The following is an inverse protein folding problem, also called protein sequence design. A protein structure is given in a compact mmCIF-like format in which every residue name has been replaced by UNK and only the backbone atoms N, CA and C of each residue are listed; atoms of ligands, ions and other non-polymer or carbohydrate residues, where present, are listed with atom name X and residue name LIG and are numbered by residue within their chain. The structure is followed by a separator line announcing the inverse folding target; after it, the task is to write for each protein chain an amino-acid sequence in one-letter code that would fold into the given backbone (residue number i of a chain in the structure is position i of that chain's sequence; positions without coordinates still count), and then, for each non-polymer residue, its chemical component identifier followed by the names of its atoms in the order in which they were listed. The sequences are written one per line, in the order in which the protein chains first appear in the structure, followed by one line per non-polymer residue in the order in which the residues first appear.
data_IF_485169771493
#
_entry.id   IF_485169771493
#
_cell.length_a   1.000
_cell.length_b   1.000
_cell.length_c   1.000
_cell.angle_alpha   90.00
_cell.angle_beta   90.00
_cell.angle_gamma   90.00
#
_symmetry.space_group_name_H-M   'P 1'
#
loop_
_entity.id
_entity.type
_entity.pdbx_description
1 polymer ?
#
# COMPACT_ATOMS: atom_id res chain seq x y z
N UNK A 1 10.73 -10.35 68.74
CA UNK A 1 10.68 -10.76 67.24
C UNK A 1 11.69 -9.92 66.54
N UNK A 2 12.80 -9.83 66.32
CA UNK A 2 13.96 -9.58 66.49
C UNK A 2 13.83 -8.27 65.35
N UNK A 3 14.52 -7.47 65.53
CA UNK A 3 14.34 -6.03 64.50
C UNK A 3 15.19 -5.94 63.37
N UNK A 4 16.44 -7.11 63.46
CA UNK A 4 16.98 -7.60 61.91
C UNK A 4 16.18 -8.35 61.25
N UNK A 5 15.78 -9.52 61.96
CA UNK A 5 14.73 -10.45 60.83
C UNK A 5 13.15 -9.86 60.40
N UNK A 6 12.66 -8.41 60.76
CA UNK A 6 11.46 -7.69 60.39
C UNK A 6 12.33 -7.28 59.08
N UNK A 7 13.88 -6.88 59.20
CA UNK A 7 14.29 -5.65 58.20
C UNK A 7 14.59 -6.48 57.11
N UNK A 8 15.54 -8.12 57.48
CA UNK A 8 15.54 -9.03 56.33
C UNK A 8 14.19 -9.20 55.45
N UNK A 9 13.26 -9.60 56.33
CA UNK A 9 12.22 -9.97 55.35
C UNK A 9 11.45 -9.04 54.67
N UNK A 10 11.41 -7.69 55.26
CA UNK A 10 11.08 -6.36 54.38
C UNK A 10 11.92 -6.09 52.79
N UNK A 11 13.03 -6.48 52.67
CA UNK A 11 14.08 -6.41 51.79
C UNK A 11 14.45 -7.32 51.05
N UNK A 12 14.12 -8.19 51.33
CA UNK A 12 13.46 -9.75 50.76
C UNK A 12 12.26 -9.70 49.65
N UNK A 13 10.88 -9.16 50.40
CA UNK A 13 9.39 -8.85 49.49
C UNK A 13 10.27 -7.48 48.77
N UNK A 14 10.84 -6.43 48.54
CA UNK A 14 11.28 -5.87 48.21
C UNK A 14 12.33 -6.30 46.96
N UNK A 15 12.55 -6.71 47.28
CA UNK A 15 13.71 -7.49 46.03
C UNK A 15 12.59 -8.57 45.08
N UNK A 16 11.70 -9.09 45.90
CA UNK A 16 11.10 -9.74 44.67
C UNK A 16 9.93 -9.13 44.45
N UNK A 17 9.67 -7.74 44.53
CA UNK A 17 8.62 -7.40 43.69
C UNK A 17 8.93 -6.30 42.92
N UNK A 18 10.55 -6.14 42.94
CA UNK A 18 11.27 -4.88 41.80
C UNK A 18 11.95 -6.03 40.66
N UNK A 19 11.79 -7.43 40.77
CA UNK A 19 11.96 -8.78 40.16
C UNK A 19 10.70 -9.20 39.59
N UNK A 20 9.40 -8.93 40.01
CA UNK A 20 8.40 -9.24 39.42
C UNK A 20 7.35 -8.22 38.55
N UNK A 21 8.20 -7.02 39.00
CA UNK A 21 7.91 -5.63 37.98
C UNK A 21 8.22 -5.81 36.78
N UNK A 22 9.58 -5.84 36.66
CA UNK A 22 10.82 -5.89 35.45
C UNK A 22 10.54 -7.83 34.50
N UNK A 23 9.24 -8.85 35.67
CA UNK A 23 8.55 -9.64 34.47
C UNK A 23 7.72 -9.30 33.71
N UNK A 24 6.83 -8.54 34.71
CA UNK A 24 5.77 -7.54 33.94
C UNK A 24 6.04 -6.75 32.81
N UNK A 25 6.96 -5.89 32.48
CA UNK A 25 7.36 -5.19 31.10
C UNK A 25 7.52 -5.81 30.08
N UNK A 26 5.96 -5.45 29.24
CA UNK A 26 5.82 -6.07 28.09
C UNK A 26 7.56 -5.95 27.25
N UNK A 27 8.25 -6.45 26.53
CA UNK A 27 9.41 -6.45 25.73
C UNK A 27 9.29 -5.41 24.61
N UNK A 28 9.40 -4.23 24.30
CA UNK A 28 10.12 -3.54 23.42
C UNK A 28 9.57 -4.78 21.77
N UNK A 29 8.84 -4.43 20.86
CA UNK A 29 9.11 -5.17 19.78
C UNK A 29 9.97 -5.06 19.15
N UNK A 30 10.80 -5.66 18.03
CA UNK A 30 11.90 -6.02 17.44
C UNK A 30 11.38 -4.85 16.10
N UNK A 31 12.77 -4.39 15.48
CA UNK A 31 12.66 -3.40 14.72
C UNK A 31 12.15 -3.89 13.15
N UNK A 32 12.32 -5.39 13.40
CA UNK A 32 11.55 -5.86 12.04
C UNK A 32 10.24 -6.52 12.03
N UNK A 33 9.67 -6.12 13.11
CA UNK A 33 8.25 -6.36 13.65
C UNK A 33 7.69 -5.05 13.55
N UNK A 34 7.95 -4.22 13.04
CA UNK A 34 7.04 -2.94 13.47
C UNK A 34 7.27 -2.21 11.74
N UNK A 35 5.54 -1.70 11.05
CA UNK A 35 5.71 -1.48 9.90
C UNK A 35 5.92 0.17 9.76
N UNK A 36 5.79 0.52 11.23
CA UNK A 36 6.07 2.38 11.69
C UNK A 36 6.98 2.76 11.57
N UNK A 37 7.03 4.16 11.92
CA UNK A 37 8.56 4.62 11.59
C UNK A 37 9.48 4.90 10.43
N UNK A 38 9.82 6.33 10.33
CA UNK A 38 10.67 7.08 9.54
C UNK A 38 11.94 5.71 9.09
N UNK A 39 12.37 6.37 7.68
CA UNK A 39 13.79 5.92 7.08
C UNK A 39 14.75 6.42 8.26
N UNK A 40 15.98 6.13 8.98
CA UNK A 40 17.31 5.94 9.10
C UNK A 40 18.22 7.16 8.41
N UNK A 41 18.23 8.03 8.97
CA UNK A 41 19.59 9.35 8.69
C UNK A 41 18.74 10.57 8.04
N UNK A 42 17.15 10.28 8.58
CA UNK A 42 16.60 11.87 8.28
C UNK A 42 17.28 13.13 9.04
N UNK A 43 17.37 14.17 8.77
CA UNK A 43 17.72 15.47 9.58
C UNK A 43 16.37 16.03 10.63
N UNK A 44 17.07 16.48 11.45
CA UNK A 44 15.97 17.04 12.44
C UNK A 44 15.41 18.31 11.78
N UNK A 45 15.08 18.95 10.99
CA UNK A 45 14.26 19.43 10.53
C UNK A 45 13.25 18.16 9.62
N UNK A 46 13.82 17.02 8.69
CA UNK A 46 12.96 16.37 8.45
C UNK A 46 12.52 15.39 9.26
N UNK A 47 12.93 15.10 10.32
CA UNK A 47 12.43 14.51 11.62
C UNK A 47 11.12 15.05 11.92
N UNK A 48 11.26 16.38 12.10
CA UNK A 48 10.61 17.09 12.79
C UNK A 48 8.65 17.05 11.57
N UNK A 49 9.54 17.36 10.31
CA UNK A 49 8.33 16.81 8.98
C UNK A 49 7.59 15.81 8.85
N UNK A 50 8.42 14.78 9.17
CA UNK A 50 7.74 13.20 9.49
C UNK A 50 6.86 13.68 10.72
N UNK A 51 7.10 14.16 11.79
CA UNK A 51 6.17 13.66 12.86
C UNK A 51 5.10 14.50 12.76
N UNK A 52 5.32 16.08 11.79
CA UNK A 52 3.70 16.60 11.54
C UNK A 52 2.69 15.70 10.56
N UNK A 53 3.26 15.27 9.32
CA UNK A 53 3.30 14.41 8.72
C UNK A 53 1.94 13.17 9.00
N UNK A 54 2.50 12.66 10.39
CA UNK A 54 2.69 11.44 10.64
C UNK A 54 0.99 11.70 11.99
N UNK A 55 1.29 12.57 12.44
CA UNK A 55 -0.19 13.28 13.35
C UNK A 55 -1.01 13.94 12.40
N UNK A 56 -0.71 14.48 10.79
CA UNK A 56 -1.62 14.74 10.07
C UNK A 56 -2.06 13.32 9.14
N UNK A 57 -1.85 12.26 9.70
CA UNK A 57 -2.28 11.22 8.94
C UNK A 57 -2.76 10.02 9.40
N UNK A 58 -2.26 10.05 10.97
CA UNK A 58 -2.86 8.82 11.40
C UNK A 58 -3.67 9.47 12.98
N UNK A 59 -3.64 10.60 13.56
CA UNK A 59 -4.20 11.25 14.01
C UNK A 59 -5.45 11.96 14.05
N UNK A 60 -5.70 12.62 12.97
CA UNK A 60 -6.52 13.98 12.12
C UNK A 60 -7.61 13.15 11.78
N UNK A 61 -8.62 13.76 12.92
CA UNK A 61 -10.27 13.03 12.46
C UNK A 61 -11.04 14.53 11.62
N UNK A 62 -11.55 14.03 10.76
CA UNK A 62 -12.57 15.18 10.28
C UNK A 62 -13.39 15.10 10.44
N UNK A 63 -14.79 15.90 10.47
CA UNK A 63 -15.56 16.12 11.01
C UNK A 63 -16.43 17.66 10.30
N UNK A 64 -17.66 17.82 10.03
CA UNK A 64 -18.39 18.90 9.73
C UNK A 64 -17.96 20.21 9.38
N UNK A 65 -16.88 20.36 11.15
CA UNK A 65 -16.92 21.70 11.78
C UNK A 65 -14.92 21.71 11.22
N UNK A 66 -14.73 20.79 10.95
CA UNK A 66 -13.18 20.45 10.57
C UNK A 66 -12.62 20.28 8.81
N UNK A 67 -13.76 20.26 7.97
CA UNK A 67 -13.80 20.38 6.63
C UNK A 67 -13.87 18.76 6.03
N UNK A 68 -14.74 17.78 6.96
CA UNK A 68 -15.23 16.60 6.02
C UNK A 68 -16.32 17.16 5.04
N UNK A 69 -15.90 16.66 3.83
CA UNK A 69 -17.09 16.79 2.66
C UNK A 69 -18.48 16.13 3.04
N UNK A 70 -19.30 16.62 2.08
CA UNK A 70 -20.79 16.61 2.27
C UNK A 70 -20.92 15.07 1.90
N UNK A 71 -19.93 14.21 1.17
CA UNK A 71 -20.05 12.99 0.68
C UNK A 71 -18.33 12.22 0.89
N UNK A 72 -18.48 10.98 1.33
CA UNK A 72 -17.14 10.44 1.79
C UNK A 72 -17.50 8.80 2.03
N UNK A 73 -16.30 8.61 2.03
CA UNK A 73 -16.27 6.62 2.39
C UNK A 73 -15.45 6.96 3.78
N UNK A 74 -14.65 7.90 4.21
CA UNK A 74 -13.74 7.88 5.62
C UNK A 74 -13.66 8.99 6.24
N UNK A 75 -13.42 8.99 7.27
CA UNK A 75 -13.07 10.46 8.24
C UNK A 75 -11.34 10.80 8.78
N UNK A 76 -10.94 10.16 8.14
CA UNK A 76 -9.43 9.76 8.62
C UNK A 76 -8.73 9.07 7.63
N UNK A 77 -7.60 9.23 7.52
CA UNK A 77 -6.25 7.92 6.78
C UNK A 77 -6.45 7.19 7.29
N UNK A 78 -6.37 7.00 8.83
CA UNK A 78 -6.11 5.72 9.79
C UNK A 78 -7.02 5.25 10.11
N UNK A 79 -8.08 5.29 9.61
CA UNK A 79 -9.46 4.89 9.67
C UNK A 79 -9.38 3.37 8.82
N UNK A 80 -8.53 3.36 7.38
CA UNK A 80 -8.15 2.52 6.35
C UNK A 80 -7.35 2.24 6.56
N UNK A 81 -6.05 2.74 6.91
CA UNK A 81 -4.05 2.65 7.61
C UNK A 81 -4.04 2.23 8.22
N UNK A 82 -4.69 1.75 9.51
CA UNK A 82 -4.37 1.43 11.04
C UNK A 82 -2.75 1.16 10.91
N UNK A 83 -1.96 1.82 11.91
CA UNK A 83 -0.53 1.18 11.99
C UNK A 83 -0.13 1.11 10.60
N UNK A 84 0.12 1.75 9.51
CA UNK A 84 0.57 2.07 8.24
C UNK A 84 0.75 0.80 7.56
N UNK A 85 -0.08 -0.24 8.31
CA UNK A 85 -0.30 -1.23 7.72
C UNK A 85 -1.76 -1.29 6.30
N UNK A 86 -1.97 -2.40 5.98
CA UNK A 86 -2.60 -2.97 4.57
C UNK A 86 -4.36 -2.81 5.54
N UNK A 87 -4.86 -2.34 4.35
CA UNK A 87 -6.55 -2.62 5.34
C UNK A 87 -7.09 -3.57 4.81
N UNK A 88 -8.73 -3.60 5.58
CA UNK A 88 -9.47 -4.85 5.98
C UNK A 88 -10.53 -5.06 4.77
N UNK A 89 -11.48 -5.66 4.46
CA UNK A 89 -12.72 -5.92 3.48
C UNK A 89 -13.74 -4.83 4.65
N UNK A 90 -13.63 -4.54 5.37
CA UNK A 90 -14.34 -3.47 5.81
C UNK A 90 -13.94 -1.90 5.91
N UNK A 91 -12.66 -1.94 5.35
CA UNK A 91 -12.69 -0.59 5.12
C UNK A 91 -12.17 -0.47 3.67
N UNK A 92 -12.62 -1.59 2.58
CA UNK A 92 -12.14 -1.50 1.21
C UNK A 92 -12.96 -0.42 0.76
N UNK A 93 -12.76 0.22 -0.53
CA UNK A 93 -13.07 1.44 -1.28
C UNK A 93 -14.06 0.57 -2.91
N UNK A 94 -14.85 0.92 -2.81
CA UNK A 94 -15.71 0.82 -4.25
C UNK A 94 -15.22 2.12 -5.60
N UNK A 95 -14.53 1.20 -6.08
CA UNK A 95 -14.68 2.06 -7.76
C UNK A 95 -15.21 1.43 -8.92
N UNK A 96 -15.91 2.38 -9.66
CA UNK A 96 -17.38 1.87 -10.56
C UNK A 96 -16.68 2.80 -11.99
N UNK A 97 -17.35 1.89 -12.96
CA UNK A 97 -17.93 3.08 -14.05
C UNK A 97 -16.57 2.89 -14.95
N UNK A 98 -15.35 2.72 -14.89
CA UNK A 98 -14.42 2.21 -15.94
C UNK A 98 -14.40 1.47 -16.55
N UNK A 99 -14.62 0.71 -17.90
CA UNK A 99 -14.54 -1.11 -18.66
C UNK A 99 -13.17 -0.58 -19.24
N UNK A 100 -12.57 0.59 -19.81
CA UNK A 100 -11.50 0.40 -20.98
C UNK A 100 -10.82 1.60 -20.66
N UNK A 101 -9.75 1.97 -21.67
CA UNK A 101 -8.25 2.87 -21.59
C UNK A 101 -9.48 4.58 -21.96
N UNK A 102 -10.90 4.01 -22.62
CA UNK A 102 -11.33 5.35 -22.95
C UNK A 102 -12.27 6.26 -21.86
N UNK A 103 -11.70 5.62 -20.72
CA UNK A 103 -12.29 6.85 -19.43
C UNK A 103 -13.76 6.54 -18.76
N UNK A 104 -13.74 6.50 -17.93
CA UNK A 104 -14.99 6.49 -16.74
C UNK A 104 -16.64 7.50 -17.40
N UNK A 105 -17.83 6.45 -18.40
CA UNK A 105 -18.82 7.19 -19.00
C UNK A 105 -19.38 7.57 -18.10
N UNK A 106 -19.56 7.57 -16.34
CA UNK A 106 -20.67 7.39 -15.50
C UNK A 106 -19.99 8.85 -14.67
N UNK A 107 -18.74 9.53 -14.74
CA UNK A 107 -18.72 10.40 -14.21
C UNK A 107 -19.71 11.39 -14.18
N UNK A 108 -20.30 11.94 -14.71
CA UNK A 108 -21.58 12.61 -14.31
C UNK A 108 -22.49 12.40 -13.62
N UNK A 109 -22.65 11.55 -13.21
CA UNK A 109 -23.36 10.42 -12.42
C UNK A 109 -22.74 10.32 -10.75
N UNK A 110 -21.50 10.67 -10.74
CA UNK A 110 -20.54 10.44 -9.24
C UNK A 110 -19.23 9.74 -9.90
N UNK A 111 -18.83 9.33 -8.83
CA UNK A 111 -17.07 8.27 -8.78
C UNK A 111 -16.06 9.21 -9.66
N UNK A 112 -14.86 8.68 -9.74
CA UNK A 112 -15.13 7.05 -9.73
C UNK A 112 -15.21 6.04 -8.58
N UNK A 113 -14.50 7.17 -7.57
CA UNK A 113 -14.54 6.18 -5.89
C UNK A 113 -16.37 6.57 -5.63
N UNK A 114 -17.04 5.48 -5.09
CA UNK A 114 -18.32 5.80 -4.57
C UNK A 114 -18.13 6.09 -2.91
N UNK A 115 -18.44 7.48 -2.77
CA UNK A 115 -18.65 8.05 -1.51
C UNK A 115 -20.02 7.32 -0.80
N UNK A 116 -19.81 6.78 -0.34
CA UNK A 116 -21.14 5.52 0.34
C UNK A 116 -21.89 6.13 1.77
N UNK A 117 -21.29 7.30 2.47
CA UNK A 117 -21.53 8.16 3.60
C UNK A 117 -21.90 9.54 2.84
N UNK A 118 -23.04 10.09 4.23
CA UNK A 118 -22.98 11.70 3.68
C UNK A 118 -23.26 12.18 5.35
N UNK A 119 -22.85 13.55 5.20
CA UNK A 119 -23.18 14.28 6.31
C UNK A 119 -24.75 14.47 6.57
N UNK A 120 -25.46 14.67 7.93
CA UNK A 120 -27.14 15.23 7.72
C UNK A 120 -27.78 16.24 6.45
N UNK A 121 -28.28 15.76 5.86
CA UNK A 121 -28.88 16.55 4.73
C UNK A 121 -28.61 16.24 3.21
N UNK A 122 -27.46 15.67 3.19
CA UNK A 122 -26.96 15.54 1.83
C UNK A 122 -27.41 13.95 1.77
N UNK A 123 -27.17 13.60 0.57
CA UNK A 123 -27.65 11.91 -0.01
C UNK A 123 -26.19 11.15 -0.79
N UNK A 124 -25.50 10.33 0.00
CA UNK A 124 -24.75 9.52 -0.44
C UNK A 124 -24.73 8.92 -1.74
N UNK A 125 -23.68 8.82 -2.83
CA UNK A 125 -23.63 8.31 -4.10
C UNK A 125 -23.57 6.56 -3.87
N UNK A 126 -24.60 6.38 -5.12
CA UNK A 126 -24.73 4.94 -5.23
C UNK A 126 -24.16 4.56 -7.07
N UNK A 127 -23.84 3.34 -6.74
CA UNK A 127 -23.55 2.55 -7.90
C UNK A 127 -24.74 3.13 -9.34
N UNK A 128 -24.27 3.90 -10.22
CA UNK A 128 -25.31 4.33 -11.15
C UNK A 128 -25.42 2.69 -12.27
N UNK A 129 -27.08 2.27 -12.55
CA UNK A 129 -27.14 0.88 -13.12
C UNK A 129 -26.66 0.56 -14.27
N UNK A 130 -25.99 -0.36 -14.27
CA UNK A 130 -25.34 -0.88 -15.57
C UNK A 130 -23.52 -0.08 -15.73
N UNK A 131 -23.52 0.17 -14.25
CA UNK A 131 -22.22 1.02 -13.79
C UNK A 131 -21.07 -0.78 -13.53
N UNK A 132 -19.89 -1.19 -14.05
CA UNK A 132 -19.03 -2.15 -13.48
C UNK A 132 -18.34 -1.62 -12.44
N UNK A 133 -18.19 -2.53 -11.06
CA UNK A 133 -17.32 -1.88 -10.44
C UNK A 133 -16.53 -3.20 -9.65
N UNK A 134 -15.14 -2.50 -8.92
CA UNK A 134 -14.21 -3.20 -8.16
C UNK A 134 -14.06 -2.77 -6.87
N UNK A 135 -13.64 -3.82 -6.04
CA UNK A 135 -13.38 -3.52 -4.15
C UNK A 135 -11.86 -3.08 -4.24
N UNK A 136 -11.19 -1.95 -3.46
CA UNK A 136 -10.11 -1.73 -3.84
C UNK A 136 -9.60 -2.16 -1.89
N UNK A 137 -9.21 -3.13 -1.38
CA UNK A 137 -8.49 -3.17 0.13
C UNK A 137 -7.45 -1.99 0.22
N UNK A 138 -7.23 -1.21 1.24
CA UNK A 138 -6.29 0.14 1.09
C UNK A 138 -5.01 -1.00 1.19
N UNK A 139 -3.97 -0.14 0.49
CA UNK A 139 -2.32 -0.87 0.08
C UNK A 139 -1.60 -0.30 1.75
N UNK A 140 -0.66 -1.42 1.96
CA UNK A 140 0.20 -0.68 3.29
C UNK A 140 1.21 0.38 2.54
N UNK A 141 1.05 1.41 3.71
CA UNK A 141 2.11 2.64 3.33
C UNK A 141 3.30 2.52 3.43
N UNK A 142 4.44 1.38 3.71
CA UNK A 142 5.18 1.38 4.15
C UNK A 142 6.42 1.59 2.63
N UNK A 143 7.12 2.17 2.81
CA UNK A 143 8.46 1.58 2.08
C UNK A 143 8.10 2.70 0.71
N UNK A 144 7.02 3.18 0.47
CA UNK A 144 6.28 4.13 -0.59
C UNK A 144 7.35 5.11 -1.11
N UNK A 145 8.34 5.11 -0.23
CA UNK A 145 9.18 6.43 -1.00
C UNK A 145 10.70 5.94 -2.15
N UNK A 146 11.02 4.66 -1.81
CA UNK A 146 11.66 3.99 -2.18
C UNK A 146 10.88 3.65 -3.78
N UNK A 147 9.76 3.31 -3.59
CA UNK A 147 8.84 2.97 -5.06
C UNK A 147 8.93 4.29 -6.19
N UNK A 148 8.25 5.21 -4.86
CA UNK A 148 8.22 6.35 -5.88
C UNK A 148 9.32 6.98 -6.93
N UNK A 149 11.03 6.60 -6.34
CA UNK A 149 12.26 6.83 -6.87
C UNK A 149 12.83 5.65 -7.70
N UNK A 150 11.59 4.70 -8.00
CA UNK A 150 11.86 3.89 -9.39
C UNK A 150 12.09 4.58 -10.27
N UNK A 151 13.41 4.32 -11.83
CA UNK A 151 13.03 4.98 -12.63
C UNK A 151 12.08 4.22 -13.28
N UNK A 152 11.40 5.55 -14.21
CA UNK A 152 10.71 4.76 -15.85
C UNK A 152 11.82 4.25 -16.80
N UNK A 153 12.69 3.94 -16.87
CA UNK A 153 13.60 3.09 -17.99
C UNK A 153 13.46 1.74 -16.80
N UNK A 154 13.93 1.76 -15.19
CA UNK A 154 14.11 0.41 -14.60
C UNK A 154 12.44 -0.21 -14.76
N UNK A 155 11.32 0.71 -15.08
CA UNK A 155 10.54 -0.45 -14.96
C UNK A 155 10.28 -0.66 -16.46
N UNK A 156 10.61 0.00 -17.53
CA UNK A 156 10.09 -0.28 -19.01
C UNK A 156 11.15 -2.00 -19.16
N UNK A 157 12.44 -1.76 -18.51
CA UNK A 157 14.02 -2.85 -18.38
C UNK A 157 12.80 -3.86 -17.66
N UNK A 158 11.79 -4.15 -16.88
CA UNK A 158 11.26 -5.48 -16.88
C UNK A 158 9.94 -5.55 -17.87
N UNK A 159 9.60 -4.77 -18.11
CA UNK A 159 8.36 -4.95 -19.68
C UNK A 159 8.63 -5.72 -20.61
N UNK A 160 7.62 -6.57 -20.99
CA UNK A 160 7.86 -7.43 -22.16
C UNK A 160 6.47 -7.54 -22.26
N UNK A 161 5.97 -6.69 -22.80
CA UNK A 161 4.39 -6.50 -23.77
C UNK A 161 3.98 -7.55 -24.67
N UNK A 162 5.16 -7.74 -25.52
CA UNK A 162 4.78 -8.48 -26.59
C UNK A 162 4.61 -10.66 -26.17
N UNK A 163 5.82 -10.64 -24.64
CA UNK A 163 6.38 -11.79 -24.30
C UNK A 163 7.02 -12.32 -25.65
N UNK A 164 7.91 -11.51 -25.81
CA UNK A 164 9.43 -11.57 -27.05
C UNK A 164 9.78 -12.54 -26.42
N UNK A 165 10.47 -13.72 -25.10
CA UNK A 165 10.55 -14.45 -24.90
C UNK A 165 9.88 -15.69 -24.72
N UNK A 166 8.48 -15.55 -24.53
CA UNK A 166 7.57 -16.39 -24.96
C UNK A 166 7.34 -17.47 -23.77
N UNK A 167 7.50 -16.85 -22.57
CA UNK A 167 7.36 -17.35 -20.94
C UNK A 167 6.20 -16.90 -20.68
N UNK A 168 4.96 -16.31 -21.41
CA UNK A 168 3.54 -16.68 -21.14
C UNK A 168 3.38 -15.15 -20.46
N UNK A 169 4.35 -14.64 -19.62
CA UNK A 169 4.21 -13.34 -19.06
C UNK A 169 4.76 -12.02 -19.62
N UNK A 170 3.69 -11.22 -19.69
CA UNK A 170 3.82 -9.92 -20.57
C UNK A 170 4.15 -8.41 -19.89
N UNK A 171 3.73 -8.22 -18.78
CA UNK A 171 3.86 -6.93 -17.84
C UNK A 171 3.71 -5.56 -18.56
N UNK A 172 3.06 -5.14 -18.31
CA UNK A 172 3.07 -3.94 -19.33
C UNK A 172 2.73 -2.44 -17.54
N UNK A 173 3.51 -1.49 -18.29
CA UNK A 173 3.64 -0.35 -17.32
C UNK A 173 1.80 0.23 -17.61
N UNK A 174 1.25 0.49 -16.69
CA UNK A 174 -0.32 1.66 -16.86
C UNK A 174 0.73 3.11 -17.28
N UNK A 175 -0.50 3.49 -18.42
CA UNK A 175 -0.12 5.09 -19.15
C UNK A 175 -1.14 5.44 -19.09
N UNK A 176 -1.22 7.05 -18.06
CA UNK A 176 -1.99 7.64 -17.57
C UNK A 176 -2.06 9.50 -17.80
N UNK A 177 -2.76 10.33 -18.28
CA UNK A 177 -2.59 11.50 -18.02
C UNK A 177 -2.26 12.07 -16.48
N UNK A 178 -1.46 12.71 -15.96
CA UNK A 178 -1.38 13.42 -15.22
C UNK A 178 -2.52 14.64 -14.72
N UNK A 179 -2.83 14.41 -13.49
CA UNK A 179 -3.72 15.82 -13.29
C UNK A 179 -2.87 17.23 -13.18
N UNK A 180 -3.45 18.76 -13.70
CA UNK A 180 -2.99 19.46 -14.01
C UNK A 180 -2.06 19.92 -12.44
N UNK A 181 -1.81 19.82 -11.78
CA UNK A 181 -1.28 19.96 -10.19
C UNK A 181 0.34 19.31 -10.51
N UNK A 182 0.32 18.11 -11.10
CA UNK A 182 1.28 17.25 -10.87
C UNK A 182 2.29 17.77 -12.26
N UNK A 183 3.88 17.71 -11.67
CA UNK A 183 4.84 17.85 -13.02
C UNK A 183 5.38 16.57 -12.96
N UNK A 184 5.55 16.04 -14.24
CA UNK A 184 6.92 15.04 -14.19
C UNK A 184 8.14 15.11 -13.78
N UNK A 185 8.68 13.78 -13.64
CA UNK A 185 10.16 13.57 -13.01
C UNK A 185 10.54 14.30 -14.16
N UNK A 186 12.16 14.52 -13.89
CA UNK A 186 12.94 15.08 -14.90
C UNK A 186 13.50 14.20 -16.02
N UNK A 187 13.35 12.99 -15.84
CA UNK A 187 13.47 11.62 -16.01
C UNK A 187 12.04 10.37 -16.04
N UNK A 188 10.96 10.97 -16.54
CA UNK A 188 10.18 10.72 -16.77
C UNK A 188 9.89 10.08 -18.46
N UNK A 189 9.48 8.89 -18.80
CA UNK A 189 9.58 8.62 -20.05
C UNK A 189 8.30 8.46 -20.61
N UNK A 190 7.63 9.90 -21.40
CA UNK A 190 6.54 9.65 -21.65
C UNK A 190 5.57 9.02 -22.92
N UNK A 191 5.05 8.39 -23.21
CA UNK A 191 4.15 7.89 -24.03
C UNK A 191 2.31 8.36 -24.75
N UNK A 192 2.72 9.09 -26.07
CA UNK A 192 1.82 10.04 -26.47
C UNK A 192 0.88 11.11 -25.52
N UNK A 193 1.73 11.24 -24.54
CA UNK A 193 1.51 12.75 -23.55
C UNK A 193 1.03 11.89 -22.13
N UNK A 194 1.57 10.43 -22.20
CA UNK A 194 0.82 9.83 -20.97
C UNK A 194 1.99 9.46 -20.04
N UNK A 195 2.03 9.21 -18.85
CA UNK A 195 3.00 8.98 -18.15
C UNK A 195 2.90 7.50 -17.44
N UNK A 196 3.77 7.09 -16.91
CA UNK A 196 3.67 5.53 -15.91
C UNK A 196 3.75 6.12 -14.44
N UNK A 197 2.04 5.73 -14.40
CA UNK A 197 1.58 5.24 -13.04
C UNK A 197 2.02 4.01 -12.20
N UNK A 198 2.48 4.55 -10.78
CA UNK A 198 2.97 3.62 -10.40
C UNK A 198 1.95 2.83 -8.80
N UNK A 199 1.21 4.16 -8.52
CA UNK A 199 0.64 3.33 -6.79
C UNK A 199 -1.17 3.20 -7.42
N UNK A 200 -1.60 2.58 -6.43
CA UNK A 200 -2.83 1.86 -6.30
C UNK A 200 -3.01 0.45 -6.53
N UNK A 201 -4.14 -0.20 -6.88
CA UNK A 201 -4.19 -1.58 -7.27
C UNK A 201 -3.97 -1.56 -8.87
N UNK A 202 -4.35 -0.94 -9.52
CA UNK A 202 -4.11 -1.09 -10.82
C UNK A 202 -3.38 0.12 -11.68
N UNK A 203 -2.49 0.86 -10.43
CA UNK A 203 -1.25 1.76 -10.74
C UNK A 203 -1.97 2.86 -11.37
N UNK A 204 -2.75 3.55 -10.68
CA UNK A 204 -3.55 4.45 -11.16
C UNK A 204 -3.04 6.10 -11.02
N UNK A 205 -2.18 6.07 -9.71
CA UNK A 205 -1.40 7.78 -9.25
C UNK A 205 -0.07 7.23 -10.02
N UNK A 206 0.06 8.71 -10.34
CA UNK A 206 1.97 9.00 -10.50
C UNK A 206 2.97 8.98 -9.33
N UNK A 207 2.28 9.63 -8.59
CA UNK A 207 3.38 9.44 -7.40
C UNK A 207 2.40 9.86 -5.87
N UNK A 208 3.34 10.42 -4.87
CA UNK A 208 2.30 10.03 -3.76
C UNK A 208 1.92 11.61 -3.39
N UNK A 209 1.79 12.58 -3.92
CA UNK A 209 1.28 13.87 -4.10
C UNK A 209 -0.17 13.63 -4.58
N UNK A 210 -0.03 12.96 -6.23
CA UNK A 210 -1.27 12.75 -6.48
C UNK A 210 -2.34 11.62 -5.87
N UNK A 211 -1.39 10.41 -5.10
CA UNK A 211 -1.98 9.66 -4.61
C UNK A 211 -3.19 10.42 -2.98
N UNK A 212 -2.34 11.61 -2.54
CA UNK A 212 -2.68 11.98 -1.32
C UNK A 212 -3.36 12.90 -1.89
N UNK A 213 -3.52 13.92 -2.85
CA UNK A 213 -4.89 14.63 -2.68
C UNK A 213 -5.97 14.21 -3.43
N UNK A 214 -5.95 12.43 -4.12
CA UNK A 214 -6.72 12.11 -4.29
C UNK A 214 -7.35 11.38 -2.91
N UNK A 215 -6.90 11.39 -2.27
CA UNK A 215 -7.25 10.26 -0.98
C UNK A 215 -8.56 11.33 -0.29
N UNK A 216 -7.83 12.96 -0.27
CA UNK A 216 -8.16 13.64 0.63
C UNK A 216 -9.53 13.89 0.10
N UNK A 217 -9.46 14.73 -1.27
CA UNK A 217 -10.72 14.68 -2.00
C UNK A 217 -11.52 13.60 -2.56
N UNK A 218 -11.29 12.15 -2.43
CA UNK A 218 -11.98 11.43 -3.13
C UNK A 218 -12.04 9.80 -1.69
N UNK A 219 -11.76 10.14 -0.70
CA UNK A 219 -12.14 9.27 0.50
C UNK A 219 -13.27 10.01 1.59
N UNK A 220 -12.41 11.52 1.72
CA UNK A 220 -13.07 12.34 2.48
C UNK A 220 -14.32 13.55 2.14
N UNK A 221 -13.68 13.49 0.85
CA UNK A 221 -14.18 15.03 0.12
C UNK A 221 -13.72 16.11 0.88
N UNK A 222 -12.61 16.01 1.13
CA UNK A 222 -11.80 17.87 1.46
C UNK A 222 -11.43 18.17 -0.08
N UNK A 223 -11.51 18.93 -0.06
CA UNK A 223 -10.89 19.94 -0.81
C UNK A 223 -9.32 20.74 -0.50
N UNK A 224 -8.73 21.10 -1.65
CA UNK A 224 -7.26 21.90 -1.50
C UNK A 224 -7.10 22.31 -2.29
N UNK A 225 -6.02 23.17 -2.74
CA UNK A 225 -5.62 24.03 -3.27
C UNK A 225 -5.31 23.42 -5.09
N UNK A 226 -5.05 21.82 -4.72
CA UNK A 226 -4.64 20.99 -5.59
C UNK A 226 -6.31 20.85 -6.34
N UNK A 227 -7.02 20.39 -5.59
CA UNK A 227 -8.40 19.79 -5.70
C UNK A 227 -9.08 20.71 -5.59
N UNK A 228 -9.76 21.99 -5.80
CA UNK A 228 -10.38 22.47 -4.89
C UNK A 228 -12.03 22.45 -5.27
N UNK A 229 -12.01 21.49 -6.03
CA UNK A 229 -13.70 20.73 -6.72
C UNK A 229 -14.13 19.80 -5.60
N UNK A 230 -15.13 20.56 -5.12
CA UNK A 230 -15.78 19.88 -4.19
C UNK A 230 -16.84 18.41 -4.89
N UNK A 231 -16.61 17.59 -4.28
CA UNK A 231 -17.06 16.37 -4.90
C UNK A 231 -18.57 16.04 -5.03
N UNK A 232 -19.43 16.77 -4.02
CA UNK A 232 -20.99 16.64 -4.13
C UNK A 232 -21.82 17.42 -5.28
N UNK A 233 -20.98 18.82 -5.27
CA UNK A 233 -21.74 20.11 -5.98
C UNK A 233 -20.84 20.11 -7.26
N UNK A 234 -20.01 19.50 -7.72
CA UNK A 234 -18.82 20.03 -8.81
C UNK A 234 -18.32 21.01 -8.84
N UNK A 235 -18.48 21.97 -7.88
CA UNK A 235 -17.99 23.63 -7.96
C UNK A 235 -16.74 23.44 -7.23
N UNK A 236 -15.92 24.60 -7.45
CA UNK A 236 -14.56 24.67 -6.84
C UNK A 236 -14.84 25.51 -5.51
N UNK A 237 -14.50 24.99 -4.43
CA UNK A 237 -14.93 25.87 -3.27
C UNK A 237 -13.41 26.32 -2.28
N UNK A 238 -12.83 26.81 -1.51
CA UNK A 238 -11.94 27.23 -0.38
C UNK A 238 -11.44 26.04 0.20
N UNK A 239 -10.44 26.25 0.23
CA UNK A 239 -9.48 24.49 0.68
C UNK A 239 -9.51 24.72 1.60
N UNK A 240 -10.31 23.11 2.69
CA UNK A 240 -10.78 22.77 3.74
C UNK A 240 -9.13 21.86 4.30
N UNK A 241 -8.02 21.67 3.98
CA UNK A 241 -7.01 21.70 4.10
C UNK A 241 -5.29 22.02 3.49
N UNK A 242 -4.84 22.60 4.71
CA UNK A 242 -3.65 22.95 4.04
C UNK A 242 -2.75 22.79 2.87
N UNK A 243 -2.21 23.67 2.44
CA UNK A 243 -0.83 22.95 1.15
C UNK A 243 0.11 22.25 2.26
N UNK A 244 0.48 22.80 3.18
CA UNK A 244 1.27 22.65 4.02
C UNK A 244 1.27 21.09 4.94
N UNK A 245 -0.41 20.95 5.13
CA UNK A 245 -0.72 19.49 5.80
C UNK A 245 -0.59 18.55 4.63
N UNK A 246 -0.66 18.33 3.41
CA UNK A 246 -1.29 17.81 2.13
C UNK A 246 0.65 17.29 2.11
N UNK A 247 1.45 18.45 1.78
CA UNK A 247 2.73 18.37 1.60
C UNK A 247 3.44 17.53 3.44
N UNK A 248 3.22 17.74 4.53
CA UNK A 248 3.77 16.71 5.35
C UNK A 248 3.35 15.51 5.37
N UNK A 249 2.46 15.05 5.29
CA UNK A 249 1.45 14.07 4.85
C UNK A 249 2.59 13.17 3.69
N UNK A 250 2.74 13.60 2.79
CA UNK A 250 3.45 13.34 0.76
C UNK A 250 4.57 12.84 1.99
N UNK A 251 5.18 13.80 2.73
CA UNK A 251 6.81 13.94 2.99
C UNK A 251 6.42 12.46 3.92
N UNK A 252 5.39 12.41 4.89
CA UNK A 252 5.77 11.32 5.96
C UNK A 252 5.61 10.12 5.25
N UNK A 253 4.48 9.54 4.03
CA UNK A 253 4.62 8.54 3.44
C UNK A 253 5.63 8.31 2.59
N UNK A 254 6.52 9.28 1.79
CA UNK A 254 7.76 9.22 1.54
C UNK A 254 8.79 8.61 1.90
N UNK A 255 8.71 9.21 3.53
CA UNK A 255 10.51 8.79 4.42
C UNK A 255 9.98 7.40 5.45
N UNK A 256 8.78 7.26 5.78
CA UNK A 256 8.23 5.63 6.23
C UNK A 256 9.16 4.63 5.41
N UNK A 257 9.41 4.09 6.77
CA UNK A 257 10.45 3.07 6.46
C UNK A 257 10.02 1.69 5.83
N UNK A 258 10.87 1.03 4.97
CA UNK A 258 10.31 -0.18 3.79
C UNK A 258 10.53 -1.63 5.16
N UNK A 259 9.46 -2.10 5.69
CA UNK A 259 9.62 -3.70 6.09
C UNK A 259 11.10 -4.25 6.37
N UNK A 260 11.64 -4.53 6.78
CA UNK A 260 12.77 -5.49 7.63
C UNK A 260 12.47 -7.03 7.53
N UNK A 261 13.04 -7.64 6.35
CA UNK A 261 13.13 -9.09 6.34
C UNK A 261 13.71 -9.63 7.52
N UNK A 262 12.60 -10.68 8.26
CA UNK A 262 13.15 -11.45 9.22
C UNK A 262 13.64 -12.53 8.97
N UNK A 263 14.13 -13.15 9.70
CA UNK A 263 15.25 -14.35 9.82
C UNK A 263 15.53 -14.96 8.11
N UNK A 264 16.18 -13.93 7.93
CA UNK A 264 16.97 -13.94 6.66
C UNK A 264 17.82 -15.32 6.26
N UNK A 265 18.38 -15.25 7.56
CA UNK A 265 20.20 -16.49 7.38
C UNK A 265 18.91 -17.64 7.75
N UNK A 266 17.68 -17.99 7.95
CA UNK A 266 17.16 -19.27 8.33
C UNK A 266 17.25 -20.24 7.48
N UNK A 267 17.40 -21.26 7.28
CA UNK A 267 17.97 -22.33 6.49
C UNK A 267 16.56 -22.68 5.69
N UNK A 268 15.28 -22.64 6.17
CA UNK A 268 14.66 -22.90 5.67
C UNK A 268 13.49 -21.74 4.75
N UNK A 269 14.18 -20.30 5.62
CA UNK A 269 13.74 -19.06 4.84
C UNK A 269 14.32 -18.93 3.44
N UNK A 270 15.87 -19.16 3.60
CA UNK A 270 16.94 -19.78 2.36
C UNK A 270 16.12 -20.18 1.68
N UNK A 271 15.73 -21.62 1.55
CA UNK A 271 15.45 -22.43 0.90
C UNK A 271 14.04 -22.31 -0.42
N UNK A 272 13.10 -21.63 1.32
CA UNK A 272 11.82 -21.04 0.15
C UNK A 272 12.36 -19.65 -0.57
N UNK A 273 12.75 -18.54 -0.66
CA UNK A 273 13.21 -18.08 -1.11
C UNK A 273 14.07 -18.42 -2.41
N UNK A 274 14.74 -20.19 -2.39
CA UNK A 274 14.90 -20.42 -4.24
C UNK A 274 14.01 -20.72 -4.38
N UNK A 275 13.10 -21.74 -3.92
CA UNK A 275 11.54 -22.10 -4.73
C UNK A 275 11.09 -21.23 -5.02
N UNK A 276 10.74 -20.03 -4.39
CA UNK A 276 9.88 -18.56 -5.10
C UNK A 276 10.57 -18.46 -6.38
N UNK A 277 11.82 -18.32 -6.69
CA UNK A 277 12.61 -18.04 -7.93
C UNK A 277 12.36 -19.60 -8.74
N UNK A 278 12.58 -20.60 -8.05
CA UNK A 278 12.37 -22.15 -8.72
C UNK A 278 11.04 -21.96 -9.52
N UNK A 279 10.01 -21.82 -8.94
CA UNK A 279 8.82 -21.85 -9.48
C UNK A 279 8.01 -20.32 -10.60
N UNK A 280 8.64 -19.39 -10.48
CA UNK A 280 8.64 -18.05 -11.27
C UNK A 280 7.89 -17.56 -10.98
N UNK A 281 8.02 -17.28 -9.05
CA UNK A 281 7.30 -16.36 -8.69
C UNK A 281 7.94 -14.98 -9.01
N UNK A 282 9.30 -15.13 -9.13
CA UNK A 282 10.13 -13.32 -9.26
C UNK A 282 10.01 -13.18 -10.88
N UNK A 283 9.41 -13.95 -11.56
CA UNK A 283 8.92 -12.94 -12.56
C UNK A 283 8.46 -11.97 -12.73
N UNK A 284 7.14 -11.72 -12.00
CA UNK A 284 6.60 -10.34 -11.81
C UNK A 284 6.98 -9.96 -10.45
N UNK A 285 6.96 -10.69 -9.30
CA UNK A 285 7.62 -10.47 -8.07
C UNK A 285 9.33 -10.07 -7.90
N UNK A 286 9.56 -9.45 -8.56
CA UNK A 286 10.54 -8.96 -8.93
C UNK A 286 11.65 -8.64 -7.36
N UNK A 287 12.42 -9.79 -7.27
CA UNK A 287 12.75 -9.30 -5.20
C UNK A 287 13.92 -8.06 -5.31
N UNK A 288 14.53 -7.47 -6.21
CA UNK A 288 15.36 -6.13 -6.21
C UNK A 288 14.61 -5.38 -7.00
N UNK A 289 14.80 -3.53 -6.61
CA UNK A 289 14.82 -2.56 -7.14
C UNK A 289 16.08 -1.22 -6.87
N UNK A 290 15.81 -0.27 -7.72
CA UNK A 290 16.99 0.82 -7.04
C UNK A 290 16.16 2.01 -7.01
N UNK A 291 16.61 3.21 -6.24
CA UNK A 291 16.27 4.16 -6.29
C UNK A 291 16.63 4.81 -7.43
N UNK A 292 16.58 5.70 -7.96
CA UNK A 292 16.91 7.20 -8.31
C UNK A 292 17.62 7.91 -7.41
N UNK A 293 18.05 9.20 -8.11
CA UNK A 293 18.19 10.08 -7.19
C UNK A 293 17.21 10.68 -6.08
N UNK A 294 17.53 11.05 -5.17
CA UNK A 294 16.44 12.03 -4.25
C UNK A 294 17.43 12.71 -3.02
N UNK A 295 16.87 14.28 -3.08
CA UNK A 295 17.21 15.06 -2.22
C UNK A 295 17.07 14.56 -0.66
N UNK A 296 16.78 13.51 -0.54
CA UNK A 296 16.30 12.94 1.04
C UNK A 296 17.35 11.86 0.71
N UNK A 297 18.79 11.93 1.72
CA UNK A 297 20.12 11.02 1.75
C UNK A 297 19.62 9.93 1.63
N UNK A 298 18.49 9.62 2.91
CA UNK A 298 17.97 8.45 2.93
C UNK A 298 17.64 7.25 1.66
N UNK A 299 17.00 7.84 0.90
CA UNK A 299 16.22 7.29 -0.27
C UNK A 299 17.06 7.28 -1.55
N UNK A 300 18.23 8.01 -1.59
CA UNK A 300 19.15 8.26 -2.81
C UNK A 300 20.25 7.61 -3.02
N UNK A 301 19.83 6.80 -4.33
CA UNK A 301 20.53 5.73 -4.96
C UNK A 301 20.99 4.43 -4.08
N UNK A 302 19.53 3.79 -3.28
CA UNK A 302 19.66 3.00 -2.23
C UNK A 302 19.15 1.73 -3.63
N UNK A 303 19.41 0.45 -3.16
CA UNK A 303 18.82 -0.81 -3.41
C UNK A 303 18.36 -1.28 -2.37
N UNK A 304 17.30 -2.02 -2.48
CA UNK A 304 15.63 -2.41 -1.99
C UNK A 304 15.14 -3.73 -2.49
N UNK A 305 14.13 -3.77 -1.61
CA UNK A 305 13.93 -5.61 -1.90
C UNK A 305 12.31 -5.81 -1.83
N UNK A 306 11.55 -5.22 -2.59
CA UNK A 306 10.06 -5.21 -2.32
C UNK A 306 9.58 -6.20 -3.05
N UNK A 307 10.12 -6.55 -4.08
CA UNK A 307 9.34 -8.14 -4.29
C UNK A 307 8.31 -7.69 -5.08
N UNK A 308 8.08 -6.89 -6.40
CA UNK A 308 7.71 -6.32 -7.11
C UNK A 308 8.39 -5.53 -8.51
N UNK A 309 7.91 -5.77 -9.67
CA UNK A 309 8.28 -5.02 -10.69
C UNK A 309 7.34 -3.78 -11.38
N UNK A 310 6.42 -3.32 -10.30
CA UNK A 310 5.37 -2.50 -10.80
C UNK A 310 4.38 -2.39 -11.90
N UNK A 311 4.45 -3.63 -12.51
CA UNK A 311 3.90 -3.95 -13.91
C UNK A 311 2.75 -4.13 -13.90
N UNK A 312 1.62 -4.05 -14.64
CA UNK A 312 0.28 -4.72 -15.00
C UNK A 312 0.11 -5.70 -15.69
N UNK A 313 -0.16 -7.09 -14.63
CA UNK A 313 -0.19 -8.65 -15.37
C UNK A 313 -1.98 -9.00 -15.61
N UNK A 314 -2.23 -9.93 -16.45
CA UNK A 314 -3.32 -10.34 -16.86
C UNK A 314 -3.49 -11.21 -15.92
N UNK A 315 -4.17 -11.61 -14.74
CA UNK A 315 -4.65 -12.22 -13.73
C UNK A 315 -5.39 -13.53 -14.17
N UNK A 316 -6.34 -13.06 -15.43
CA UNK A 316 -7.47 -14.20 -15.82
C UNK A 316 -8.99 -13.41 -15.17
N UNK A 317 -9.87 -14.43 -15.93
CA UNK A 317 -11.11 -14.03 -15.74
C UNK A 317 -11.36 -14.18 -14.42
N UNK A 318 -10.61 -15.25 -13.01
CA UNK A 318 -11.04 -14.91 -11.80
C UNK A 318 -10.55 -14.00 -10.68
N UNK A 319 -10.01 -13.00 -11.58
CA UNK A 319 -9.44 -11.82 -10.73
C UNK A 319 -9.95 -10.27 -11.79
N UNK A 320 -10.98 -10.69 -12.83
CA UNK A 320 -11.91 -9.60 -13.71
C UNK A 320 -12.79 -9.20 -12.77
N UNK A 321 -12.79 -7.95 -12.52
CA UNK A 321 -13.91 -7.35 -12.31
C UNK A 321 -14.89 -6.69 -13.03
N UNK A 322 -14.58 -6.49 -13.99
CA UNK A 322 -15.31 -5.24 -14.95
C UNK A 322 -14.69 -3.93 -14.87
N UNK A 323 -13.84 -3.16 -13.84
CA UNK A 323 -13.52 -1.97 -13.78
C UNK A 323 -12.10 -2.07 -14.22
N UNK A 324 -11.51 -0.98 -14.79
CA UNK A 324 -10.10 -0.51 -14.91
C UNK A 324 -9.78 1.11 -14.28
N UNK A 325 -8.48 1.16 -14.56
CA UNK A 325 -8.32 2.52 -14.31
C UNK A 325 -6.57 2.79 -15.33
N UNK A 326 -6.85 3.97 -15.94
CA UNK A 326 -5.73 4.24 -17.05
C UNK A 326 -5.80 3.19 -18.06
N UNK A 327 -4.32 2.75 -18.58
CA UNK A 327 -4.68 1.73 -20.06
C UNK A 327 -4.30 0.31 -19.41
N UNK A 328 -4.69 0.34 -17.78
CA UNK A 328 -5.03 -0.85 -17.90
C UNK A 328 -6.02 -1.49 -18.33
N UNK A 329 -6.23 -2.92 -18.35
CA UNK A 329 -7.25 -4.05 -18.94
C UNK A 329 -8.31 -4.16 -17.25
N UNK A 330 -9.50 -5.36 -17.96
CA UNK A 330 -10.21 -5.21 -16.53
C UNK A 330 -9.42 -6.62 -15.52
N UNK A 331 -9.20 -7.16 -16.36
CA UNK A 331 -8.24 -8.46 -15.26
C UNK A 331 -6.72 -8.04 -15.20
N UNK A 332 -6.27 -6.92 -15.64
CA UNK A 332 -4.75 -6.44 -15.31
C UNK A 332 -4.74 -6.25 -14.01
N UNK A 333 -3.98 -6.49 -12.96
CA UNK A 333 -3.43 -5.88 -12.25
C UNK A 333 -2.27 -5.80 -11.67
N UNK A 334 -1.70 -4.55 -11.11
CA UNK A 334 0.02 -4.30 -10.63
C UNK A 334 -0.03 -4.87 -9.57
N UNK A 335 1.47 -5.95 -9.84
CA UNK A 335 2.10 -6.64 -8.76
C UNK A 335 2.55 -5.84 -7.08
N UNK A 336 1.66 -6.06 -6.57
CA UNK A 336 2.18 -5.34 -5.25
C UNK A 336 3.17 -6.29 -4.67
N UNK A 337 3.99 -4.74 -4.07
CA UNK A 337 4.83 -5.43 -3.24
C UNK A 337 4.70 -6.46 -2.04
N UNK A 338 5.73 -7.42 -1.98
CA UNK A 338 5.91 -8.84 -0.98
C UNK A 338 6.09 -7.96 0.47
N UNK A 339 6.88 -7.71 0.37
CA UNK A 339 7.31 -6.86 1.70
C UNK A 339 6.28 -6.45 2.87
N UNK A 340 6.51 -6.81 3.80
CA UNK A 340 5.26 -6.62 5.00
C UNK A 340 4.42 -7.34 5.15
N UNK A 341 4.17 -8.29 4.66
CA UNK A 341 3.17 -9.22 3.96
C UNK A 341 2.94 -10.46 4.98
N UNK A 342 4.19 -10.52 5.92
CA UNK A 342 4.49 -11.44 7.10
C UNK A 342 3.69 -10.50 8.28
N UNK A 343 3.71 -9.58 8.09
CA UNK A 343 3.27 -8.46 9.54
C UNK A 343 1.71 -7.72 8.82
N UNK A 344 1.33 -8.35 7.85
CA UNK A 344 -0.31 -8.28 7.33
C UNK A 344 -1.38 -8.00 8.43
N UNK A 345 -1.20 -9.43 9.38
CA UNK A 345 -2.23 -9.62 9.88
C UNK A 345 -2.12 -8.64 11.37
N UNK A 346 -1.27 -7.81 11.34
CA UNK A 346 -0.99 -7.09 12.97
C UNK A 346 -1.80 -5.71 12.22
N UNK A 347 -1.71 -5.62 10.98
CA UNK A 347 -2.79 -3.92 10.92
C UNK A 347 -4.39 -4.76 10.55
N UNK A 348 -4.80 -5.84 10.02
CA UNK A 348 -6.04 -6.25 9.78
C UNK A 348 -6.95 -7.60 10.95
N UNK A 349 -6.05 -6.91 12.18
CA UNK A 349 -6.80 -7.74 13.36
C UNK A 349 -6.64 -8.85 13.52
N UNK A 350 -5.48 -9.38 12.96
CA UNK A 350 -4.88 -10.74 13.49
C UNK A 350 -5.15 -11.96 12.01
N UNK A 351 -5.80 -11.45 11.23
CA UNK A 351 -6.34 -12.11 9.87
C UNK A 351 -5.10 -11.19 8.53
N UNK A 352 -4.74 -12.03 7.98
CA UNK A 352 -4.76 -11.94 6.46
C UNK A 352 -6.27 -11.77 5.67
N UNK A 353 -5.87 -10.42 4.63
CA UNK A 353 -6.85 -10.37 3.97
C UNK A 353 -6.14 -9.60 2.86
N UNK A 354 -5.79 -10.60 1.80
CA UNK A 354 -4.96 -10.42 0.33
C UNK A 354 -5.68 -10.42 -0.62
N UNK A 355 -5.00 -10.24 -1.61
CA UNK A 355 -5.53 -9.75 -3.75
C UNK A 355 -6.02 -8.36 -3.67
N UNK A 356 -6.41 -8.12 -4.52
CA UNK A 356 -7.01 -6.50 -4.38
C UNK A 356 -8.23 -6.33 -3.61
N UNK A 357 -9.24 -6.83 -3.57
CA UNK A 357 -10.25 -7.29 -2.19
C UNK A 357 -10.11 -7.48 -1.01
N UNK A 358 -9.54 -8.24 -0.76
CA UNK A 358 -8.95 -8.94 0.57
C UNK A 358 -9.67 -10.35 0.71
N UNK A 359 -9.92 -11.04 -0.67
CA UNK A 359 -10.78 -12.33 -0.64
C UNK A 359 -10.03 -13.42 -0.09
N UNK A 360 -8.37 -13.66 -0.23
CA UNK A 360 -7.94 -14.27 0.44
C UNK A 360 -7.11 -14.39 1.81
N UNK A 361 -7.63 -15.17 2.25
CA UNK A 361 -7.47 -15.04 3.98
C UNK A 361 -5.66 -15.82 4.29
N UNK A 362 -5.08 -16.52 3.73
CA UNK A 362 -3.93 -16.96 3.87
C UNK A 362 -2.94 -16.73 2.43
N UNK A 363 -2.04 -16.71 2.95
CA UNK A 363 -1.12 -16.70 1.88
C UNK A 363 -0.94 -17.57 0.55
N UNK A 364 -1.47 -18.81 1.25
CA UNK A 364 -1.72 -20.36 0.16
C UNK A 364 -3.09 -20.02 -0.49
N UNK A 365 -3.84 -19.24 -0.44
CA UNK A 365 -5.41 -19.51 -0.67
C UNK A 365 -5.05 -17.98 -1.79
N UNK A 366 -4.11 -16.78 -1.66
CA UNK A 366 -3.75 -16.45 -2.18
C UNK A 366 -3.00 -16.48 -3.92
N UNK A 367 -2.07 -17.52 -3.62
CA UNK A 367 -1.17 -18.13 -4.29
C UNK A 367 -2.13 -19.27 -5.52
N UNK A 368 -3.67 -19.85 -4.64
CA UNK A 368 -4.27 -20.49 -5.09
C UNK A 368 -5.09 -20.11 -6.20
N UNK A 369 -5.54 -18.01 -6.25
CA UNK A 369 -6.33 -17.41 -6.61
C UNK A 369 -5.84 -16.72 -8.40
N UNK A 370 -4.26 -16.96 -7.89
CA UNK A 370 -3.28 -16.59 -9.26
C UNK A 370 -4.09 -17.34 -10.35
N UNK A 371 -4.22 -17.02 -11.28
CA UNK A 371 -4.67 -17.28 -13.04
C UNK A 371 -3.88 -16.19 -14.14
N UNK A 372 -4.54 -16.20 -15.50
CA UNK A 372 -3.97 -15.53 -16.32
C UNK A 372 -2.05 -16.24 -16.63
N UNK A 373 -1.35 -14.78 -16.52
CA UNK A 373 -0.23 -14.62 -16.54
C UNK A 373 0.70 -15.47 -15.30
N UNK A 374 0.33 -15.76 -13.93
CA UNK A 374 0.50 -16.24 -13.13
C UNK A 374 0.30 -17.76 -13.21
N UNK A 375 -0.48 -18.40 -14.17
CA UNK A 375 -1.27 -19.65 -14.07
C UNK A 375 0.03 -20.83 -13.97
N UNK A 376 1.31 -20.63 -14.66
CA UNK A 376 2.39 -21.20 -14.69
C UNK A 376 3.04 -21.48 -13.11
N UNK A 377 3.03 -20.68 -12.66
CA UNK A 377 3.74 -20.16 -11.32
C UNK A 377 2.56 -21.25 -10.36
N UNK A 378 1.67 -20.87 -9.95
CA UNK A 378 0.11 -21.38 -9.45
C UNK A 378 0.32 -23.16 -10.04
N UNK A 379 0.18 -23.77 -10.79
CA UNK A 379 0.96 -24.84 -11.21
C UNK A 379 1.48 -25.55 -10.18
N UNK A 380 3.06 -24.54 -11.06
CA UNK A 380 4.03 -25.45 -9.99
C UNK A 380 4.23 -25.17 -8.62
N UNK A 381 3.73 -24.25 -8.37
CA UNK A 381 3.00 -24.69 -6.51
C UNK A 381 2.49 -25.69 -6.12
N UNK A 382 1.46 -25.47 -6.51
CA UNK A 382 0.44 -27.11 -6.66
C UNK A 382 1.47 -28.51 -6.61
N UNK A 383 2.46 -28.49 -7.32
CA UNK A 383 2.89 -29.94 -7.62
C UNK A 383 4.29 -30.08 -6.46
N UNK A 384 4.45 -29.24 -5.86
CA UNK A 384 5.49 -29.25 -5.01
C UNK A 384 5.58 -29.95 -3.50
N UNK A 385 6.16 -30.42 -2.87
CA UNK A 385 6.06 -31.29 -1.67
C UNK A 385 5.56 -30.39 -0.63
N UNK A 386 4.89 -31.07 0.59
CA UNK A 386 4.36 -30.38 1.75
C UNK A 386 5.49 -28.98 2.36
N UNK A 387 6.64 -30.05 2.31
CA UNK A 387 8.19 -29.18 3.04
C UNK A 387 8.76 -28.21 2.05
N UNK A 388 8.36 -28.56 1.13
CA UNK A 388 8.59 -27.13 -0.01
C UNK A 388 7.51 -25.67 -0.09
N UNK A 389 5.94 -26.44 -0.17
CA UNK A 389 5.18 -25.38 0.58
C UNK A 389 5.42 -24.79 1.69
N UNK A 390 5.92 -25.59 3.03
CA UNK A 390 5.78 -24.48 4.24
C UNK A 390 7.42 -23.92 3.90
N UNK A 391 8.70 -24.02 2.94
CA UNK A 391 9.45 -23.75 3.33
C UNK A 391 9.45 -22.32 2.68
N UNK A 392 8.63 -22.20 1.56
CA UNK A 392 7.67 -21.17 0.60
C UNK A 392 7.48 -19.82 1.81
N UNK A 393 5.93 -21.03 2.43
CA UNK A 393 5.25 -20.10 2.80
C UNK A 393 6.01 -19.03 4.15
N UNK A 394 6.94 -19.79 5.15
CA UNK A 394 7.82 -19.61 5.51
C UNK A 394 8.95 -18.46 5.51
N UNK A 395 9.30 -18.56 3.70
CA UNK A 395 9.86 -17.22 3.17
C UNK A 395 8.94 -16.11 3.22
N UNK A 396 8.11 -16.35 2.41
CA UNK A 396 7.15 -15.25 2.51
C UNK A 396 6.29 -14.76 3.55
N UNK A 397 6.59 -15.57 4.80
CA UNK A 397 5.87 -14.57 6.01
C UNK A 397 7.11 -13.75 6.65
N UNK A 398 8.41 -14.18 6.35
CA UNK A 398 9.78 -13.34 6.59
C UNK A 398 9.71 -12.03 6.22
N UNK A 399 9.02 -12.06 4.66
CA UNK A 399 8.69 -10.68 3.91
C UNK A 399 8.19 -9.90 5.01
#
# INVERSE_FOLDING_TARGET
MNKILVTLLSVTILVFIAQACSKLEPKAPREEDLLDGPVEGLSHEQSRRFLAGDVAFNDEIFTEQTGLGSIFVATSCGTCHAGDGKGTPFTTLTRFGQTDSNGNQYLHLGGPQLQNRALPGYTPESIPAGATFSKFTPPANTGLGFIELVSDADILAMADPNDDDADGISGVPNYAHLPAFISPAANAIPRNGKYIHRFGKKAAAYNLMHQTVNAYNQDMGITSNYAPKDVYTGIDIDPEVSNSTVQNVVFYLQTLKAPIQRDAANTEVIRGKNIFTQIKCSSCHSPQLKTGYSPIAALNNKTFYPYTDLLLHDMGNGLDDGYTEGSAKTSEWRTPPLWGIGLSPNAQGGQYFLMHDGRAKSIEQAIEMHGGEAQQSKNNYMQLSSQDKEALIKFLKSL
#
